data_IF_505497855238
#
_entry.id   IF_505497855238
#
_cell.length_a   1.000
_cell.length_b   1.000
_cell.length_c   1.000
_cell.angle_alpha   90.00
_cell.angle_beta   90.00
_cell.angle_gamma   90.00
#
_symmetry.space_group_name_H-M   'P 1'
#
loop_
_entity.id
_entity.type
_entity.pdbx_description
1 polymer ?
#
# COMPACT_ATOMS: atom_id res chain seq x y z
N UNK A 1 -11.57 9.45 29.31
CA UNK A 1 -12.02 9.98 28.11
C UNK A 1 -10.96 10.95 28.44
N UNK A 2 -9.60 11.39 27.61
CA UNK A 2 -8.95 12.03 27.97
C UNK A 2 -9.19 13.33 26.28
N UNK A 3 -9.53 14.17 26.86
CA UNK A 3 -10.09 15.32 25.67
C UNK A 3 -8.85 15.31 24.98
N UNK A 4 -8.72 15.30 23.70
CA UNK A 4 -8.46 15.32 22.61
C UNK A 4 -7.67 17.05 22.46
N UNK A 5 -6.59 17.60 23.01
CA UNK A 5 -6.44 18.96 23.32
C UNK A 5 -6.39 18.90 21.50
N UNK A 6 -7.26 20.22 20.73
CA UNK A 6 -7.04 20.21 18.81
C UNK A 6 -6.36 21.11 19.38
N UNK A 7 -4.58 20.62 18.66
CA UNK A 7 -3.44 21.41 18.39
C UNK A 7 -3.94 22.66 17.58
N UNK A 8 -3.62 24.10 17.51
CA UNK A 8 -3.65 24.88 16.17
C UNK A 8 -2.60 24.58 15.48
N UNK A 9 -2.93 24.28 13.89
CA UNK A 9 -2.24 24.26 12.63
C UNK A 9 -0.53 25.05 13.21
N UNK A 10 -0.45 25.74 13.81
CA UNK A 10 1.49 26.16 13.85
C UNK A 10 1.64 25.64 15.10
N UNK A 11 0.77 25.27 15.95
CA UNK A 11 1.70 24.09 16.93
C UNK A 11 2.25 22.57 16.41
N UNK A 12 1.09 22.38 15.69
CA UNK A 12 1.26 21.25 15.11
C UNK A 12 2.51 20.86 13.93
N UNK A 13 2.60 22.01 13.05
CA UNK A 13 3.77 22.41 12.70
C UNK A 13 5.09 22.28 12.96
N UNK A 14 5.33 23.45 14.37
CA UNK A 14 5.76 22.94 15.00
C UNK A 14 6.18 21.17 15.67
N UNK A 15 5.37 21.20 15.99
CA UNK A 15 5.44 19.69 16.41
C UNK A 15 5.99 18.81 15.13
N UNK A 16 5.55 18.42 14.06
CA UNK A 16 6.22 18.07 13.29
C UNK A 16 7.52 18.24 12.57
N UNK A 17 7.88 19.33 12.41
CA UNK A 17 9.41 20.15 12.39
C UNK A 17 10.41 18.95 13.24
N UNK A 18 9.80 19.67 14.34
CA UNK A 18 10.31 19.29 16.05
C UNK A 18 10.69 17.35 15.36
N UNK A 19 9.96 16.71 15.26
CA UNK A 19 10.14 14.99 15.43
C UNK A 19 10.85 15.15 14.47
N UNK A 20 10.31 15.65 13.03
CA UNK A 20 11.33 15.33 11.55
C UNK A 20 12.74 15.60 12.00
N UNK A 21 13.05 16.54 12.45
CA UNK A 21 14.29 17.14 12.92
C UNK A 21 15.24 16.13 13.42
N UNK A 22 14.50 15.68 14.82
CA UNK A 22 15.07 14.87 15.64
C UNK A 22 15.04 13.64 14.96
N UNK A 23 14.67 13.08 14.46
CA UNK A 23 14.79 11.57 13.50
C UNK A 23 16.03 12.17 12.58
N UNK A 24 15.83 13.12 11.91
CA UNK A 24 16.91 13.38 11.11
C UNK A 24 18.20 13.16 11.54
N UNK A 25 18.28 13.70 12.98
CA UNK A 25 19.76 13.80 13.31
C UNK A 25 19.91 12.31 13.98
N UNK A 26 18.86 11.66 14.64
CA UNK A 26 19.34 10.64 15.42
C UNK A 26 19.40 9.47 14.03
N UNK A 27 18.94 9.51 13.24
CA UNK A 27 19.74 8.77 12.13
C UNK A 27 20.63 8.74 11.22
N UNK A 28 21.12 10.07 11.40
CA UNK A 28 22.78 10.44 11.06
C UNK A 28 23.48 9.87 12.42
N UNK A 29 23.53 10.16 13.52
CA UNK A 29 24.18 8.99 14.23
C UNK A 29 23.93 8.00 14.18
N UNK A 30 22.97 7.03 13.85
CA UNK A 30 23.12 5.81 14.19
C UNK A 30 24.17 5.48 12.79
N UNK A 31 23.91 6.16 11.46
CA UNK A 31 24.98 5.84 10.39
C UNK A 31 26.29 5.47 10.85
N UNK A 32 26.79 7.27 11.57
CA UNK A 32 27.82 7.45 12.07
C UNK A 32 28.27 6.12 12.87
N UNK A 33 27.57 6.31 14.47
CA UNK A 33 27.85 5.48 15.29
C UNK A 33 28.13 4.01 14.47
N UNK A 34 27.33 3.64 13.97
CA UNK A 34 27.42 2.22 12.85
C UNK A 34 28.52 2.12 12.22
N UNK A 35 29.16 2.43 11.11
CA UNK A 35 29.88 2.96 10.60
C UNK A 35 31.16 2.91 11.18
N UNK A 36 31.34 3.75 12.44
CA UNK A 36 32.62 3.92 13.42
C UNK A 36 32.61 2.31 14.22
N UNK A 37 31.46 1.82 14.60
CA UNK A 37 31.67 0.27 15.04
C UNK A 37 32.47 -0.72 13.90
N UNK A 38 32.24 -0.71 12.83
CA UNK A 38 33.03 -1.71 11.69
C UNK A 38 34.19 -1.67 12.03
N UNK A 39 34.59 0.52 11.99
CA UNK A 39 36.36 0.69 11.60
C UNK A 39 37.01 0.03 13.01
N UNK A 40 36.44 0.56 14.27
CA UNK A 40 36.48 0.11 15.83
C UNK A 40 37.29 -1.68 15.70
N UNK A 41 36.12 -2.70 14.86
CA UNK A 41 36.39 -3.98 15.23
C UNK A 41 37.30 -4.17 13.89
N UNK A 42 37.38 -3.95 13.15
CA UNK A 42 38.57 -3.87 12.10
C UNK A 42 39.70 -3.05 12.47
N UNK A 43 40.28 -2.40 13.53
CA UNK A 43 41.48 -2.10 13.95
C UNK A 43 41.41 -2.82 15.57
N UNK A 44 41.01 -3.67 16.03
CA UNK A 44 40.74 -4.43 17.41
C UNK A 44 40.67 -3.38 18.29
N UNK A 45 40.26 -2.21 18.20
CA UNK A 45 39.66 -1.50 19.26
C UNK A 45 38.22 -1.95 19.94
N UNK A 46 38.42 -3.76 20.23
CA UNK A 46 36.79 -4.25 20.37
C UNK A 46 36.04 -3.84 22.18
N UNK A 47 36.98 -2.88 23.13
CA UNK A 47 36.10 -1.98 24.44
C UNK A 47 35.32 -1.35 23.86
N UNK A 48 36.22 -0.47 23.19
CA UNK A 48 35.87 1.05 22.19
C UNK A 48 34.51 0.61 21.09
N UNK A 49 34.75 -0.48 20.67
CA UNK A 49 33.66 -0.96 19.46
C UNK A 49 32.35 -1.29 19.83
N UNK A 50 32.63 -1.75 21.38
CA UNK A 50 31.05 -2.27 22.41
C UNK A 50 30.39 -1.54 22.73
N UNK A 51 31.07 -0.25 23.26
CA UNK A 51 30.69 1.34 23.64
C UNK A 51 29.34 1.70 22.08
N UNK A 52 30.65 1.80 21.27
CA UNK A 52 29.84 2.06 19.74
C UNK A 52 28.62 1.93 19.05
N UNK A 53 28.60 0.00 19.21
CA UNK A 53 27.88 -0.64 18.93
C UNK A 53 26.01 -0.19 20.04
N UNK A 54 26.40 -0.12 21.20
CA UNK A 54 25.16 0.34 22.39
C UNK A 54 24.50 1.32 21.63
N UNK A 55 25.45 2.35 21.72
CA UNK A 55 24.98 3.78 21.00
C UNK A 55 24.37 3.88 19.69
N UNK A 56 24.95 2.85 19.05
CA UNK A 56 24.08 2.88 17.53
C UNK A 56 22.72 2.33 17.29
N UNK A 57 22.38 1.07 18.82
CA UNK A 57 20.93 0.94 18.85
C UNK A 57 20.23 1.83 20.00
N UNK A 58 20.88 2.29 20.62
CA UNK A 58 20.07 3.89 21.37
C UNK A 58 19.79 4.70 20.48
N UNK A 59 20.40 5.22 19.91
CA UNK A 59 20.38 6.07 18.27
C UNK A 59 19.05 5.97 17.42
N UNK A 60 18.99 3.98 17.07
CA UNK A 60 18.15 3.75 16.12
C UNK A 60 16.83 3.62 16.76
N UNK A 61 16.74 3.49 18.02
CA UNK A 61 15.73 3.47 18.97
C UNK A 61 15.06 4.73 18.94
N UNK A 62 15.63 5.69 19.43
CA UNK A 62 15.12 6.75 19.27
C UNK A 62 14.60 7.70 17.67
N UNK A 63 15.45 6.92 16.92
CA UNK A 63 15.22 7.71 15.33
C UNK A 63 13.24 6.81 15.50
N UNK A 64 13.45 5.22 15.58
CA UNK A 64 11.80 5.12 15.46
C UNK A 64 11.28 5.18 16.34
N UNK A 65 11.18 5.89 17.34
CA UNK A 65 10.44 6.46 18.31
C UNK A 65 9.88 8.15 17.55
N UNK A 66 10.88 9.02 17.34
CA UNK A 66 10.74 10.30 16.87
C UNK A 66 9.55 9.78 15.24
N UNK A 67 10.01 8.78 14.60
CA UNK A 67 8.76 8.27 13.35
C UNK A 67 7.71 8.03 13.63
N UNK A 68 7.84 7.17 14.69
CA UNK A 68 6.33 6.67 15.13
C UNK A 68 5.05 7.70 16.11
N UNK A 69 5.99 9.09 16.29
CA UNK A 69 5.59 9.92 17.40
C UNK A 69 5.28 10.75 16.19
N UNK A 70 5.64 11.24 14.79
CA UNK A 70 5.62 11.66 13.62
C UNK A 70 4.28 11.09 12.61
N UNK A 71 4.08 10.05 12.53
CA UNK A 71 3.13 9.13 12.14
C UNK A 71 1.89 9.21 12.86
N UNK A 72 1.96 9.16 13.88
CA UNK A 72 0.85 9.00 14.71
C UNK A 72 0.22 10.85 14.70
N UNK A 73 1.41 11.96 15.06
CA UNK A 73 0.42 13.23 14.63
C UNK A 73 0.09 13.32 13.52
N UNK A 74 0.56 12.95 12.51
CA UNK A 74 -0.32 13.11 11.43
C UNK A 74 -1.51 12.73 11.20
N UNK A 75 -1.67 11.03 11.80
CA UNK A 75 -2.88 10.78 11.57
C UNK A 75 -4.05 11.20 12.21
N UNK A 76 -3.66 11.60 13.38
CA UNK A 76 -4.50 12.20 14.40
C UNK A 76 -4.88 13.25 14.38
N UNK A 77 -4.31 14.11 13.36
CA UNK A 77 -4.43 15.73 13.20
C UNK A 77 -5.13 15.89 11.90
N UNK A 78 -4.35 15.68 10.68
CA UNK A 78 -4.44 15.61 9.70
C UNK A 78 -4.84 14.39 8.41
N UNK A 79 -4.82 13.18 8.62
CA UNK A 79 -5.23 12.11 8.14
C UNK A 79 -6.51 11.82 8.85
N UNK A 80 -6.79 12.01 9.46
CA UNK A 80 -7.98 11.39 10.06
C UNK A 80 -9.02 12.42 9.62
N UNK A 81 -8.77 13.87 9.43
CA UNK A 81 -9.84 14.83 9.14
C UNK A 81 -9.93 14.95 7.76
N UNK A 82 -8.76 14.52 6.71
CA UNK A 82 -8.74 13.97 5.35
C UNK A 82 -9.91 13.00 4.92
N UNK A 83 -9.90 11.98 5.78
CA UNK A 83 -10.77 10.66 5.50
C UNK A 83 -12.02 10.77 6.30
N UNK A 84 -12.28 11.70 6.73
CA UNK A 84 -13.48 12.20 7.35
C UNK A 84 -14.65 12.92 5.98
N UNK A 85 -13.36 13.73 5.69
CA UNK A 85 -14.22 14.42 4.28
C UNK A 85 -14.45 13.53 3.26
N UNK A 86 -13.99 12.31 2.79
CA UNK A 86 -14.29 11.44 2.02
C UNK A 86 -14.79 10.32 2.10
N UNK A 87 -14.70 9.86 3.69
CA UNK A 87 -15.49 8.80 3.74
C UNK A 87 -16.19 8.91 5.23
N UNK A 88 -17.38 8.26 5.31
CA UNK A 88 -18.44 8.22 6.20
C UNK A 88 -17.98 6.79 7.41
N UNK A 89 -17.93 6.62 8.07
CA UNK A 89 -18.29 5.58 9.12
C UNK A 89 -16.35 5.17 9.30
N UNK A 90 -15.73 6.46 9.24
CA UNK A 90 -13.94 5.66 9.38
C UNK A 90 -13.43 5.29 10.67
N UNK A 91 -12.62 4.15 10.47
CA UNK A 91 -11.45 3.79 11.11
C UNK A 91 -10.54 3.88 10.78
N UNK A 92 -9.58 4.34 11.41
CA UNK A 92 -7.96 4.44 10.81
C UNK A 92 -6.99 3.67 11.90
N UNK A 93 -6.00 2.98 11.90
CA UNK A 93 -5.31 2.77 12.37
C UNK A 93 -3.79 3.18 11.55
N UNK A 94 -3.22 3.63 12.06
CA UNK A 94 -2.01 4.45 11.22
C UNK A 94 -0.88 3.32 11.53
N UNK A 95 -0.54 2.39 12.08
CA UNK A 95 -0.06 1.11 11.88
C UNK A 95 -0.06 -0.37 11.72
N UNK A 96 -1.75 -0.33 11.20
CA UNK A 96 -2.53 -1.42 10.79
C UNK A 96 -2.16 -1.60 9.45
N UNK A 97 -2.44 -3.20 8.81
CA UNK A 97 -2.40 -3.42 7.55
C UNK A 97 -3.90 -4.06 7.64
N UNK A 98 -4.38 -4.15 6.00
CA UNK A 98 -5.18 -5.55 5.78
C UNK A 98 -4.94 -6.76 6.37
N UNK A 99 -5.65 -7.54 6.49
CA UNK A 99 -5.79 -8.91 6.85
C UNK A 99 -4.73 -10.00 5.73
N UNK A 100 -3.36 -10.33 6.04
CA UNK A 100 -3.12 -11.24 5.20
C UNK A 100 -3.09 -12.03 4.29
N UNK A 101 -4.47 -12.68 5.25
CA UNK A 101 -5.58 -13.78 4.52
C UNK A 101 -6.69 -13.29 3.61
N UNK A 102 -7.10 -11.81 3.65
CA UNK A 102 -7.60 -10.89 1.99
C UNK A 102 -6.82 -10.97 1.36
N UNK A 103 -5.49 -10.41 1.50
CA UNK A 103 -4.50 -10.58 0.25
C UNK A 103 -4.47 -11.37 -0.38
N UNK A 104 -4.28 -12.59 0.49
CA UNK A 104 -4.14 -14.07 0.02
C UNK A 104 -5.42 -14.61 -1.27
N UNK A 105 -6.60 -14.23 -0.46
CA UNK A 105 -7.65 -14.59 -0.73
C UNK A 105 -8.22 -13.92 -2.25
N UNK A 106 -7.01 -12.70 -2.24
CA UNK A 106 -7.62 -11.94 -3.80
C UNK A 106 -6.67 -12.93 -4.86
N UNK A 107 -5.72 -13.36 -4.83
CA UNK A 107 -5.22 -14.16 -5.85
C UNK A 107 -4.80 -13.17 -7.09
N UNK A 108 -4.37 -12.10 -6.34
CA UNK A 108 -3.30 -11.55 -7.67
C UNK A 108 -2.14 -12.42 -7.95
N UNK A 109 -2.05 -11.90 -9.50
CA UNK A 109 -1.16 -12.46 -10.08
C UNK A 109 0.24 -11.53 -9.71
N UNK A 110 1.19 -11.73 -9.54
CA UNK A 110 2.75 -10.49 -9.55
C UNK A 110 3.67 -11.66 -10.27
N UNK A 111 4.78 -11.04 -11.14
CA UNK A 111 5.48 -11.37 -11.50
C UNK A 111 6.51 -12.01 -10.38
N UNK A 112 6.60 -11.75 -9.56
CA UNK A 112 7.31 -13.04 -8.44
C UNK A 112 6.49 -13.04 -7.55
N UNK A 113 6.63 -14.67 -7.06
CA UNK A 113 6.13 -14.93 -5.94
C UNK A 113 6.51 -14.37 -4.60
N UNK A 114 5.79 -14.22 -3.35
CA UNK A 114 5.91 -13.61 -1.84
C UNK A 114 5.68 -14.73 -0.86
N UNK A 115 6.22 -14.54 0.22
CA UNK A 115 6.33 -15.34 1.11
C UNK A 115 5.77 -14.07 2.58
N UNK A 116 5.86 -12.98 2.65
CA UNK A 116 5.24 -12.64 3.40
C UNK A 116 4.69 -10.79 3.23
N UNK A 117 3.70 -10.52 3.77
CA UNK A 117 2.86 -9.34 3.95
C UNK A 117 2.75 -8.31 5.07
N UNK A 118 3.43 -7.16 4.86
CA UNK A 118 3.65 -6.03 5.85
C UNK A 118 2.62 -4.66 5.33
N UNK A 119 2.46 -4.00 5.88
CA UNK A 119 1.77 -2.60 5.62
C UNK A 119 1.35 -2.12 7.23
N UNK A 120 1.32 -0.93 6.65
CA UNK A 120 0.46 0.17 7.48
C UNK A 120 -0.76 0.97 7.06
N UNK A 121 -1.33 1.74 7.55
CA UNK A 121 -2.02 3.28 7.05
C UNK A 121 -3.58 2.08 7.04
N UNK A 122 -3.64 1.59 7.50
CA UNK A 122 -4.89 1.02 7.61
C UNK A 122 -6.47 1.79 7.79
N UNK A 123 -7.46 1.51 6.74
CA UNK A 123 -8.35 2.69 6.89
C UNK A 123 -10.02 1.72 6.79
N UNK A 124 -10.87 1.86 7.24
CA UNK A 124 -11.98 1.36 6.68
C UNK A 124 -12.92 2.00 7.25
N UNK A 125 -14.15 2.20 6.17
CA UNK A 125 -15.12 3.29 6.08
C UNK A 125 -16.05 3.05 5.07
N UNK A 126 -17.23 3.72 4.58
CA UNK A 126 -18.05 3.62 3.90
C UNK A 126 -17.84 4.73 2.57
N UNK A 127 -18.09 4.45 1.51
CA UNK A 127 -18.00 5.38 0.48
C UNK A 127 -19.18 5.33 -0.30
N UNK A 128 -20.18 6.22 -0.26
CA UNK A 128 -21.52 6.18 -1.08
C UNK A 128 -21.96 4.72 -0.68
N UNK A 129 -22.30 4.59 0.13
CA UNK A 129 -22.81 3.04 0.82
C UNK A 129 -22.10 2.57 0.28
N UNK A 130 -20.74 2.13 -0.28
CA UNK A 130 -19.97 1.12 -0.46
C UNK A 130 -19.30 0.77 0.47
N UNK A 131 -18.88 -0.82 1.81
CA UNK A 131 -18.23 -0.79 2.22
C UNK A 131 -16.64 -0.68 1.77
N UNK A 132 -15.99 -0.20 2.24
CA UNK A 132 -14.02 0.17 1.54
C UNK A 132 -12.87 -0.51 2.36
N UNK A 133 -12.01 -0.78 2.63
CA UNK A 133 -10.51 -1.04 3.15
C UNK A 133 -9.57 -0.66 2.20
N UNK A 134 -8.50 0.44 3.12
CA UNK A 134 -7.98 0.58 2.38
C UNK A 134 -6.41 -0.02 3.01
N UNK A 135 -5.12 0.60 2.63
CA UNK A 135 -3.70 0.26 3.60
C UNK A 135 -2.66 0.10 2.42
N UNK A 136 -1.57 0.93 2.66
CA UNK A 136 -0.50 0.94 2.08
C UNK A 136 -0.11 -0.95 2.54
N UNK A 137 0.59 -1.57 1.64
CA UNK A 137 0.72 -3.16 1.35
C UNK A 137 2.18 -3.34 0.83
N UNK A 138 3.02 -3.97 1.55
CA UNK A 138 4.32 -4.57 1.02
C UNK A 138 4.07 -6.01 0.87
N UNK A 139 4.77 -6.77 0.15
CA UNK A 139 4.54 -8.08 -0.70
C UNK A 139 6.89 -8.02 -0.61
N UNK A 140 6.83 -8.96 -0.05
CA UNK A 140 8.16 -9.56 0.19
C UNK A 140 8.47 -10.79 -0.13
N UNK A 141 9.75 -11.36 -0.55
CA UNK A 141 9.94 -12.95 -0.76
C UNK A 141 11.13 -13.12 0.46
N UNK A 142 11.71 -14.12 1.03
CA UNK A 142 12.47 -14.43 1.68
C UNK A 142 13.50 -15.14 0.74
N UNK A 143 14.51 -15.57 0.40
CA UNK A 143 15.11 -16.21 -0.16
C UNK A 143 16.31 -16.41 0.52
N UNK A 144 16.53 -18.17 1.43
CA UNK A 144 18.08 -17.76 1.93
C UNK A 144 18.85 -18.93 1.04
N UNK A 145 20.03 -18.75 0.72
CA UNK A 145 21.04 -19.07 -0.02
C UNK A 145 22.46 -19.41 0.72
N UNK A 146 22.84 -20.27 0.76
CA UNK A 146 24.18 -20.69 1.60
C UNK A 146 25.48 -19.85 0.93
N UNK A 147 26.10 -18.90 1.76
CA UNK A 147 27.08 -17.83 1.52
C UNK A 147 28.82 -18.83 1.72
N UNK A 148 29.20 -19.64 1.27
CA UNK A 148 30.43 -20.22 1.05
C UNK A 148 31.59 -19.32 1.40
N UNK A 149 31.91 -18.64 1.23
CA UNK A 149 33.08 -17.39 1.78
C UNK A 149 32.89 -17.61 3.77
N UNK A 150 31.60 -17.30 4.19
CA UNK A 150 31.22 -17.16 5.46
C UNK A 150 30.46 -18.32 6.32
N UNK A 151 30.61 -19.47 5.28
CA UNK A 151 29.65 -20.66 5.71
C UNK A 151 28.70 -20.44 6.31
N UNK A 152 27.65 -19.58 6.19
CA UNK A 152 26.65 -19.21 6.77
C UNK A 152 25.37 -19.10 6.20
N UNK A 153 23.67 -19.34 6.43
CA UNK A 153 22.93 -19.25 5.25
C UNK A 153 22.62 -17.71 5.71
N UNK A 154 21.92 -16.78 4.60
CA UNK A 154 21.87 -15.40 4.48
C UNK A 154 20.36 -15.06 3.90
N UNK A 155 19.88 -14.81 4.65
CA UNK A 155 18.22 -14.47 4.12
C UNK A 155 18.08 -13.35 3.19
N UNK A 156 17.64 -13.44 2.20
CA UNK A 156 17.99 -11.89 1.10
C UNK A 156 15.94 -11.83 0.92
N UNK A 157 15.65 -11.00 1.22
CA UNK A 157 14.76 -10.12 1.45
C UNK A 157 14.23 -9.16 -0.19
N UNK A 158 13.60 -9.78 -1.01
CA UNK A 158 13.31 -8.97 -2.38
C UNK A 158 11.59 -8.54 -2.55
N UNK A 159 11.42 -7.12 -2.24
CA UNK A 159 10.10 -6.59 -2.69
C UNK A 159 9.69 -7.21 -3.74
N UNK A 160 8.51 -7.68 -4.26
CA UNK A 160 7.87 -7.92 -5.07
C UNK A 160 6.55 -6.59 -5.44
N UNK A 161 6.06 -6.68 -4.36
CA UNK A 161 5.04 -5.55 -4.37
C UNK A 161 5.06 -3.87 -3.45
N UNK A 162 4.82 -2.97 -3.89
CA UNK A 162 4.84 -1.88 -2.76
C UNK A 162 4.36 -0.74 -3.12
N UNK A 163 3.19 -0.60 -2.61
CA UNK A 163 1.30 0.27 -2.71
C UNK A 163 0.82 0.32 -1.51
N UNK A 164 0.04 0.76 -2.75
CA UNK A 164 -1.70 0.66 -2.12
C UNK A 164 -2.62 -0.12 -2.78
N UNK A 165 -3.57 -0.65 -0.94
CA UNK A 165 -3.99 -1.63 -1.88
C UNK A 165 -5.82 -1.36 -1.21
N UNK A 166 -6.53 -0.95 -1.79
CA UNK A 166 -8.16 -0.95 -1.89
C UNK A 166 -8.83 -2.25 -1.89
N UNK A 167 -9.67 -2.81 -0.62
CA UNK A 167 -10.90 -3.62 -0.97
C UNK A 167 -12.20 -2.80 -0.72
N UNK A 168 -13.31 -3.26 -1.79
CA UNK A 168 -14.71 -3.15 -1.77
C UNK A 168 -15.32 -3.36 -2.28
N UNK A 169 -16.83 -2.98 -1.83
CA UNK A 169 -17.75 -3.86 -2.66
C UNK A 169 -18.23 -3.91 -3.80
N UNK A 170 -18.41 -5.08 -4.96
CA UNK A 170 -18.88 -4.38 -6.54
C UNK A 170 -20.15 -5.22 -6.44
N UNK A 171 -20.84 -4.48 -7.08
CA UNK A 171 -22.41 -4.99 -6.99
C UNK A 171 -22.79 -6.31 -7.85
N UNK A 172 -21.99 -6.84 -8.73
CA UNK A 172 -22.00 -7.58 -9.47
C UNK A 172 -21.61 -9.23 -8.93
N UNK A 173 -22.85 -9.87 -8.47
CA UNK A 173 -22.48 -11.50 -8.30
C UNK A 173 -21.72 -12.36 -9.72
N UNK A 174 -20.60 -12.68 -8.87
CA UNK A 174 -19.45 -13.68 -10.14
C UNK A 174 -19.67 -14.78 -9.66
N UNK A 175 -19.77 -16.35 -10.65
CA UNK A 175 -19.55 -17.33 -10.86
C UNK A 175 -17.99 -17.76 -9.91
N UNK A 176 -17.27 -17.08 -10.66
CA UNK A 176 -15.67 -17.32 -10.83
C UNK A 176 -15.13 -16.29 -9.92
N UNK A 177 -14.01 -16.25 -10.28
CA UNK A 177 -12.74 -14.83 -10.41
C UNK A 177 -12.12 -14.56 -11.62
N UNK A 178 -12.34 -12.91 -11.52
CA UNK A 178 -11.34 -12.47 -12.65
C UNK A 178 -10.56 -11.72 -12.19
N UNK A 179 -8.94 -12.19 -12.91
CA UNK A 179 -7.75 -11.13 -12.21
C UNK A 179 -7.38 -10.43 -13.42
N UNK A 180 -6.90 -9.21 -13.25
CA UNK A 180 -6.10 -8.52 -14.25
C UNK A 180 -5.05 -8.05 -13.70
N UNK A 181 -3.76 -8.27 -14.35
CA UNK A 181 -2.47 -7.97 -13.89
C UNK A 181 -1.68 -7.26 -14.59
N UNK A 182 -1.19 -6.29 -14.21
CA UNK A 182 -0.27 -5.28 -14.87
C UNK A 182 0.45 -6.18 -15.46
N UNK A 183 1.85 -5.54 -16.27
CA UNK A 183 3.18 -5.93 -16.68
C UNK A 183 2.55 -7.84 -17.71
N UNK A 184 1.92 -7.46 -18.10
CA UNK A 184 1.00 -8.61 -19.34
C UNK A 184 2.08 -9.43 -19.90
N UNK A 185 3.25 -8.75 -20.12
CA UNK A 185 4.40 -9.44 -21.20
C UNK A 185 5.40 -10.14 -20.34
N UNK A 186 5.73 -9.92 -19.33
CA UNK A 186 6.10 -10.91 -18.51
C UNK A 186 5.22 -12.20 -17.73
N UNK A 187 4.50 -11.82 -17.74
CA UNK A 187 3.46 -12.71 -17.04
C UNK A 187 2.80 -14.20 -17.85
N UNK A 188 2.61 -13.55 -19.54
CA UNK A 188 1.73 -14.08 -20.48
C UNK A 188 2.80 -15.57 -20.49
N UNK A 189 3.90 -15.65 -20.48
CA UNK A 189 4.62 -17.03 -20.68
C UNK A 189 4.32 -18.31 -19.18
N UNK A 190 3.81 -17.27 -18.37
CA UNK A 190 3.26 -17.90 -16.79
C UNK A 190 1.95 -18.59 -16.89
N UNK A 191 1.62 -17.71 -17.18
CA UNK A 191 -0.10 -17.83 -17.01
C UNK A 191 -0.51 -18.36 -18.47
N UNK A 192 -0.13 -19.00 -19.83
CA UNK A 192 -0.49 -19.33 -21.28
C UNK A 192 -1.91 -20.32 -20.87
N UNK A 193 -2.13 -21.04 -20.15
CA UNK A 193 -3.68 -21.86 -20.28
C UNK A 193 -4.44 -20.93 -19.69
N UNK A 194 -4.31 -19.94 -18.44
CA UNK A 194 -5.56 -19.42 -18.01
C UNK A 194 -5.58 -18.08 -18.32
N UNK A 195 -4.87 -17.83 -19.47
CA UNK A 195 -5.22 -15.89 -19.73
C UNK A 195 -6.49 -16.10 -20.76
N UNK A 196 -7.15 -15.08 -21.19
CA UNK A 196 -8.25 -14.80 -21.36
C UNK A 196 -7.60 -13.24 -22.31
N UNK A 197 -8.02 -13.62 -23.71
CA UNK A 197 -7.78 -12.43 -24.49
C UNK A 197 -8.98 -11.85 -24.59
N UNK A 198 -8.91 -10.55 -24.73
CA UNK A 198 -10.34 -9.55 -25.02
C UNK A 198 -9.80 -9.25 -26.81
N UNK A 199 -11.52 -8.36 -26.82
CA UNK A 199 -11.18 -7.93 -28.21
C UNK A 199 -10.43 -6.39 -28.12
N UNK A 200 -10.33 -6.00 -27.51
CA UNK A 200 -9.55 -4.22 -26.94
C UNK A 200 -8.03 -5.02 -27.37
N UNK A 201 -7.42 -3.92 -27.66
CA UNK A 201 -6.09 -4.65 -27.90
C UNK A 201 -5.02 -3.93 -27.57
N UNK A 202 -5.25 -2.45 -26.74
CA UNK A 202 -4.85 -1.57 -26.04
C UNK A 202 -5.44 -1.91 -24.63
N UNK A 203 -6.11 -3.10 -24.07
CA UNK A 203 -6.28 -3.26 -22.66
C UNK A 203 -5.67 -5.08 -22.60
N UNK A 204 -5.04 -5.45 -23.73
CA UNK A 204 -4.75 -7.11 -23.68
C UNK A 204 -3.04 -6.40 -23.51
N UNK A 205 -2.52 -4.75 -24.42
CA UNK A 205 -1.12 -4.67 -23.97
C UNK A 205 -0.91 -4.20 -22.88
N UNK A 206 -1.83 -3.75 -22.04
CA UNK A 206 -1.29 -3.67 -20.50
C UNK A 206 -1.90 -4.41 -19.71
N UNK A 207 -2.86 -5.20 -19.39
CA UNK A 207 -3.45 -6.05 -18.68
C UNK A 207 -3.05 -7.64 -19.56
N UNK A 208 -2.85 -8.65 -18.17
CA UNK A 208 -3.36 -10.01 -19.01
C UNK A 208 -4.22 -10.25 -17.79
N UNK A 209 -5.00 -10.73 -18.01
CA UNK A 209 -6.51 -11.10 -17.72
C UNK A 209 -6.17 -12.48 -17.57
N UNK A 210 -6.59 -13.22 -16.63
CA UNK A 210 -6.34 -14.38 -15.77
C UNK A 210 -8.23 -15.00 -15.57
N UNK A 211 -8.77 -16.02 -15.60
CA UNK A 211 -10.23 -16.45 -15.17
C UNK A 211 -10.34 -17.84 -15.55
N UNK A 212 -11.10 -18.25 -14.35
CA UNK A 212 -11.33 -19.59 -14.73
C UNK A 212 -12.14 -19.99 -15.59
N UNK A 213 -13.16 -19.07 -16.41
CA UNK A 213 -13.62 -19.07 -17.76
C UNK A 213 -13.94 -17.61 -18.37
N UNK A 214 -13.55 -18.08 -19.42
CA UNK A 214 -13.51 -16.86 -20.33
C UNK A 214 -14.82 -16.06 -20.90
N UNK A 215 -15.75 -17.21 -20.46
CA UNK A 215 -17.10 -16.36 -20.32
C UNK A 215 -17.38 -15.70 -19.22
N UNK A 216 -16.80 -15.74 -18.16
CA UNK A 216 -16.96 -14.81 -17.11
C UNK A 216 -15.84 -13.18 -17.20
N UNK A 217 -14.83 -13.88 -17.66
CA UNK A 217 -13.61 -12.66 -18.15
C UNK A 217 -14.93 -11.45 -19.19
N UNK A 218 -15.34 -12.06 -20.60
CA UNK A 218 -16.79 -11.01 -21.33
C UNK A 218 -17.47 -10.69 -20.67
N UNK A 219 -18.03 -11.60 -19.77
CA UNK A 219 -19.39 -10.93 -19.00
C UNK A 219 -18.89 -9.90 -18.31
N UNK A 220 -17.97 -9.80 -17.32
CA UNK A 220 -17.15 -8.63 -16.66
C UNK A 220 -16.88 -7.80 -17.06
N UNK A 221 -15.56 -7.91 -18.37
CA UNK A 221 -14.73 -6.80 -18.90
C UNK A 221 -15.95 -6.47 -20.24
N UNK A 222 -16.60 -5.61 -19.96
CA UNK A 222 -17.54 -5.10 -21.38
C UNK A 222 -15.93 -3.99 -21.95
N UNK A 223 -16.91 -4.01 -23.39
CA UNK A 223 -16.10 -2.66 -23.58
C UNK A 223 -15.73 -1.43 -22.79
N UNK A 224 -17.03 -0.81 -22.02
CA UNK A 224 -16.99 0.13 -21.13
C UNK A 224 -16.43 -0.19 -20.15
N UNK A 225 -16.28 -1.33 -19.44
CA UNK A 225 -15.71 -1.81 -18.09
C UNK A 225 -14.13 -1.45 -19.01
N UNK A 226 -13.80 -2.02 -19.83
CA UNK A 226 -12.07 -1.99 -20.33
C UNK A 226 -11.69 -0.53 -20.76
N UNK A 227 -12.33 0.23 -21.03
CA UNK A 227 -12.34 1.49 -21.00
C UNK A 227 -12.31 2.43 -19.93
N UNK A 228 -13.03 2.29 -18.52
CA UNK A 228 -13.07 2.69 -17.31
C UNK A 228 -11.98 2.05 -16.93
N UNK A 229 -11.57 0.76 -16.89
CA UNK A 229 -9.97 0.10 -16.22
C UNK A 229 -9.03 0.84 -16.95
N UNK A 230 -9.15 0.73 -18.17
CA UNK A 230 -7.91 1.57 -19.09
C UNK A 230 -7.82 3.06 -18.43
N UNK A 231 -8.60 3.55 -18.03
CA UNK A 231 -8.88 5.52 -17.70
C UNK A 231 -8.15 5.27 -16.34
N UNK A 232 -8.72 4.61 -15.29
CA UNK A 232 -8.33 4.78 -14.29
C UNK A 232 -6.95 4.06 -14.11
N UNK A 233 -6.26 2.79 -14.30
CA UNK A 233 -5.19 2.76 -14.68
C UNK A 233 -3.76 3.94 -15.28
N UNK A 234 -4.46 4.77 -16.00
CA UNK A 234 -3.68 5.96 -17.09
C UNK A 234 -3.37 6.82 -15.74
N UNK A 235 -4.25 7.24 -14.55
CA UNK A 235 -4.18 7.75 -13.67
C UNK A 235 -3.55 7.56 -12.48
N UNK A 236 -3.28 6.07 -12.57
CA UNK A 236 -2.69 5.94 -11.22
C UNK A 236 -1.65 5.93 -10.33
N UNK A 237 -0.80 6.39 -11.19
CA UNK A 237 1.06 6.58 -10.75
C UNK A 237 2.05 5.06 -10.77
N UNK A 238 1.25 4.35 -11.01
CA UNK A 238 1.76 2.70 -11.08
C UNK A 238 1.40 1.59 -12.05
N UNK A 239 1.53 0.26 -11.45
CA UNK A 239 1.04 -0.59 -12.13
C UNK A 239 0.06 -0.72 -11.15
N UNK A 240 -0.92 -1.67 -12.44
CA UNK A 240 -2.29 -1.54 -11.38
C UNK A 240 -3.18 -2.85 -11.82
N UNK A 241 -3.48 -3.79 -10.54
CA UNK A 241 -3.76 -4.98 -10.18
C UNK A 241 -5.17 -4.75 -9.85
N UNK A 242 -5.61 -5.98 -10.40
CA UNK A 242 -7.21 -5.66 -9.80
C UNK A 242 -7.60 -7.23 -9.70
N UNK A 243 -8.63 -7.67 -8.74
CA UNK A 243 -8.99 -9.00 -8.89
C UNK A 243 -10.69 -8.79 -8.18
N UNK A 244 -11.62 -9.37 -9.29
CA UNK A 244 -12.76 -9.22 -9.33
C UNK A 244 -13.18 -10.50 -8.27
N UNK A 245 -13.87 -10.99 -7.33
CA UNK A 245 -13.96 -12.37 -6.52
C UNK A 245 -15.64 -12.43 -6.66
N UNK A 246 -15.38 -14.03 -6.40
CA UNK A 246 -17.10 -14.50 -6.40
C UNK A 246 -17.23 -14.19 -4.89
N UNK A 247 -18.86 -13.46 -4.93
CA UNK A 247 -19.53 -13.02 -3.50
C UNK A 247 -19.42 -11.18 -3.70
N UNK A 248 -18.80 -10.70 -4.87
CA UNK A 248 -19.10 -9.33 -5.25
C UNK A 248 -18.07 -8.72 -4.15
N UNK A 249 -16.87 -8.92 -4.48
CA UNK A 249 -16.01 -8.11 -3.70
C UNK A 249 -14.38 -7.75 -4.78
N UNK A 250 -14.21 -6.53 -5.11
CA UNK A 250 -12.99 -6.07 -5.58
C UNK A 250 -11.85 -5.92 -4.90
N UNK A 251 -10.73 -6.46 -5.59
CA UNK A 251 -9.13 -5.66 -5.01
C UNK A 251 -8.54 -4.36 -5.94
N UNK A 252 -8.29 -3.88 -5.85
CA UNK A 252 -7.83 -3.11 -6.67
C UNK A 252 -6.33 -2.31 -5.30
N UNK A 253 -4.91 -2.89 -6.68
CA UNK A 253 -3.58 -2.87 -5.91
C UNK A 253 -2.85 -2.06 -6.97
N UNK A 254 -2.25 -0.97 -6.59
CA UNK A 254 -1.48 -0.14 -7.51
C UNK A 254 -0.11 -0.06 -6.76
N UNK A 255 1.27 -0.80 -7.53
CA UNK A 255 2.89 -0.56 -7.09
C UNK A 255 3.00 0.42 -7.51
N UNK A 256 3.21 1.47 -6.33
CA UNK A 256 3.69 3.13 -6.70
C UNK A 256 5.06 3.32 -5.71
N UNK A 257 5.61 2.52 -5.20
CA UNK A 257 6.68 2.15 -4.29
C UNK A 257 7.04 3.32 -3.64
N UNK A 258 5.38 3.78 -2.34
CA UNK A 258 5.46 4.27 -1.55
C UNK A 258 4.23 4.25 -0.83
N UNK A 259 4.33 4.66 0.53
CA UNK A 259 3.21 4.69 1.04
C UNK A 259 2.26 5.85 1.51
N UNK A 260 1.61 5.95 1.65
CA UNK A 260 -0.11 7.00 1.82
C UNK A 260 0.94 7.54 2.87
N UNK A 261 0.35 8.91 2.82
CA UNK A 261 0.53 9.59 3.72
C UNK A 261 1.67 10.38 4.52
N UNK A 262 2.28 10.57 3.84
CA UNK A 262 3.78 10.34 3.99
C UNK A 262 4.00 11.82 4.11
N UNK A 263 5.36 12.67 5.04
CA UNK A 263 5.48 14.00 4.77
C UNK A 263 6.45 14.35 3.45
N UNK A 264 6.69 13.29 3.09
CA UNK A 264 7.86 13.28 1.86
C UNK A 264 8.58 14.21 2.11
N UNK A 265 9.27 14.85 0.94
CA UNK A 265 10.50 16.22 0.89
C UNK A 265 9.65 17.31 0.92
N UNK A 266 8.28 17.53 1.32
CA UNK A 266 7.72 18.24 1.94
C UNK A 266 7.96 19.52 2.58
N UNK A 267 7.79 20.78 3.22
CA UNK A 267 7.08 21.28 4.18
C UNK A 267 6.27 21.08 4.73
N UNK A 268 6.40 20.76 6.36
CA UNK A 268 5.34 20.48 7.29
C UNK A 268 4.59 21.84 7.10
N UNK A 269 3.74 22.09 6.42
CA UNK A 269 2.37 23.25 6.38
C UNK A 269 1.16 22.47 6.06
N UNK A 270 0.40 22.42 6.45
CA UNK A 270 -0.84 21.40 7.66
C UNK A 270 -1.92 21.45 6.15
N UNK A 271 -2.01 22.88 5.71
CA UNK A 271 -3.15 22.98 4.62
C UNK A 271 -2.87 21.65 3.15
N UNK A 272 -1.41 22.06 2.65
CA UNK A 272 -0.65 21.62 1.93
C UNK A 272 -0.70 19.99 1.80
N UNK A 273 -0.61 19.94 3.34
CA UNK A 273 -0.53 17.95 3.07
C UNK A 273 -1.35 17.80 3.64
N UNK A 274 -2.97 18.24 4.04
CA UNK A 274 -4.02 17.76 3.74
C UNK A 274 -4.77 17.60 2.21
N UNK A 275 -4.07 18.87 1.76
CA UNK A 275 -4.36 18.87 0.21
C UNK A 275 -4.05 17.16 -0.53
N UNK A 276 -2.65 17.48 -0.17
CA UNK A 276 -1.79 15.74 -0.73
C UNK A 276 -2.55 14.83 -0.52
N UNK A 277 -3.08 14.64 0.55
CA UNK A 277 -3.95 13.26 1.55
C UNK A 277 -4.94 13.47 0.67
N UNK A 278 -5.74 14.26 0.48
CA UNK A 278 -7.15 14.14 -0.38
C UNK A 278 -6.80 14.04 -2.15
N UNK A 279 -5.98 14.19 -2.08
CA UNK A 279 -5.41 13.73 -3.87
C UNK A 279 -5.63 12.25 -3.72
N UNK A 280 -4.46 11.82 -2.68
CA UNK A 280 -4.06 10.35 -2.45
C UNK A 280 -5.43 9.62 -2.77
N UNK A 281 -6.21 10.26 -1.55
CA UNK A 281 -7.78 9.54 -1.54
C UNK A 281 -8.89 9.28 -2.77
N UNK A 282 -8.57 10.61 -3.62
CA UNK A 282 -9.64 10.96 -4.65
C UNK A 282 -9.07 9.98 -5.86
N UNK A 283 -7.71 10.09 -5.92
CA UNK A 283 -7.77 8.39 -6.79
C UNK A 283 -8.52 7.24 -6.59
N UNK A 284 -8.60 6.59 -5.50
CA UNK A 284 -9.23 5.46 -5.15
C UNK A 284 -10.76 6.39 -5.33
N UNK A 285 -11.32 6.93 -4.99
CA UNK A 285 -12.78 7.50 -5.03
C UNK A 285 -13.08 7.58 -6.08
N UNK A 286 -12.27 7.81 -7.46
CA UNK A 286 -12.08 8.22 -8.82
C UNK A 286 -12.55 6.91 -9.12
N UNK A 287 -11.98 5.74 -9.09
CA UNK A 287 -11.75 4.44 -9.38
C UNK A 287 -13.38 3.80 -9.32
N UNK A 288 -13.56 3.36 -8.29
CA UNK A 288 -14.84 3.86 -7.76
C UNK A 288 -15.74 3.72 -8.42
N UNK A 289 -15.93 5.26 -8.62
CA UNK A 289 -16.85 6.32 -9.51
C UNK A 289 -16.45 6.11 -10.79
N UNK A 290 -15.19 6.16 -11.40
CA UNK A 290 -15.27 5.28 -12.70
C UNK A 290 -16.09 4.13 -13.03
N UNK A 291 -15.94 3.05 -12.53
CA UNK A 291 -15.99 1.71 -12.48
C UNK A 291 -17.65 1.55 -12.59
N UNK A 292 -18.37 2.69 -11.65
CA UNK A 292 -20.24 3.16 -11.37
C UNK A 292 -20.13 1.86 -9.98
N UNK A 293 -19.21 1.74 -9.17
CA UNK A 293 -19.98 0.99 -8.68
C UNK A 293 -20.93 1.02 -7.65
N UNK A 294 -20.79 2.33 -7.21
CA UNK A 294 -22.12 2.70 -6.01
C UNK A 294 -23.56 2.80 -6.91
N UNK A 295 -23.19 2.61 -8.57
CA UNK A 295 -24.60 2.47 -8.83
C UNK A 295 -25.85 1.63 -8.59
N UNK A 296 -26.74 2.07 -8.48
CA UNK A 296 -27.57 0.47 -8.78
C UNK A 296 -28.06 0.05 -9.76
N UNK A 297 -26.84 0.01 -10.64
CA UNK A 297 -27.25 -0.99 -11.82
C UNK A 297 -26.94 -2.37 -11.60
N UNK A 298 -26.04 -2.55 -10.78
CA UNK A 298 -25.54 -3.64 -10.69
C UNK A 298 -26.15 -4.07 -8.76
N UNK A 299 -26.69 -3.53 -8.14
CA UNK A 299 -27.30 -3.82 -6.99
C UNK A 299 -28.80 -4.69 -7.69
N UNK A 300 -28.74 -6.02 -7.28
CA UNK A 300 -30.69 -6.27 -6.77
C UNK A 300 -30.97 -5.77 -6.13
N UNK A 301 -31.87 -5.50 -5.90
CA UNK A 301 -32.61 -5.08 -5.09
C UNK A 301 -33.26 -6.50 -4.00
N UNK A 302 -32.36 -6.08 -2.86
CA UNK A 302 -32.80 -6.90 -2.03
C UNK A 302 -34.04 -6.64 -1.74
N UNK A 303 -35.41 -7.76 -2.05
CA UNK A 303 -36.37 -7.91 -2.14
C UNK A 303 -36.94 -7.44 -0.82
N UNK A 304 -37.67 -7.07 0.01
CA UNK A 304 -38.52 -7.09 1.14
C UNK A 304 -39.02 -8.69 1.31
#
# INVERSE_FOLDING_TARGET
MEEKQVMTNTQLEAALRGHRSAGTVFRLLTYAFGLGTILLFAAELTPVAVVTLVLTFVFGYQMSKHGEALKKLLGDNIVSGALNDVFENVEYKPFGCLPSKSIEDAGMVFPFEYSGVRGSDYVKGTYKGLNVELSDVELYNVSSHYDEETQQWKDEETQVFKGQWLVCDFGKELSGQVHLSANAKALRRQHRDDSVEMENAAFNGRFLVTAASAQEAYYLLTPHMMEYILSAAGKAGGEVYMAFLRGGRLHVAVKTGRDFFELGRSKADVDRLRQKFLGELHWFTGIMDELRLADTLYRKETGV
#
